data_IF_312661211225
#
_entry.id   IF_312661211225
#
_cell.length_a   1.000
_cell.length_b   1.000
_cell.length_c   1.000
_cell.angle_alpha   90.00
_cell.angle_beta   90.00
_cell.angle_gamma   90.00
#
_symmetry.space_group_name_H-M   'P 1'
#
loop_
_entity.id
_entity.type
_entity.pdbx_description
1 polymer ?
#
# COMPACT_ATOMS: atom_id res chain seq x y z
N UNK A 1 0.53 23.90 -14.19
CA UNK A 1 0.02 24.07 -12.59
C UNK A 1 -0.56 22.82 -12.28
N UNK A 2 -0.17 22.25 -10.81
CA UNK A 2 -0.42 21.22 -10.20
C UNK A 2 -1.98 21.16 -9.99
N UNK A 3 -2.09 20.30 -10.64
CA UNK A 3 -4.32 19.57 -10.37
C UNK A 3 -4.86 19.99 -8.66
N UNK A 4 -5.70 20.23 -8.24
CA UNK A 4 -6.46 20.51 -7.10
C UNK A 4 -6.84 18.84 -6.74
N UNK A 5 -6.52 18.61 -5.50
CA UNK A 5 -7.10 17.15 -5.05
C UNK A 5 -8.77 16.78 -5.70
N UNK A 6 -8.50 15.81 -6.06
CA UNK A 6 -10.09 14.77 -6.48
C UNK A 6 -10.06 13.68 -5.72
N UNK A 7 -11.50 13.32 -5.61
CA UNK A 7 -11.96 12.30 -4.31
C UNK A 7 -11.78 10.82 -5.40
N UNK A 8 -11.49 9.75 -5.29
CA UNK A 8 -11.73 8.92 -6.29
C UNK A 8 -12.43 7.49 -5.35
N UNK A 9 -12.77 6.64 -6.26
CA UNK A 9 -13.69 5.26 -5.42
C UNK A 9 -12.43 4.82 -5.26
N UNK A 10 -13.05 4.03 -3.85
CA UNK A 10 -11.76 2.71 -3.54
C UNK A 10 -11.74 2.09 -4.56
N UNK A 11 -13.13 1.35 -5.11
CA UNK A 11 -12.81 0.28 -6.34
C UNK A 11 -12.43 0.67 -7.39
N UNK A 12 -11.65 1.83 -7.65
CA UNK A 12 -11.21 2.26 -9.01
C UNK A 12 -10.36 1.61 -9.62
N UNK A 13 -9.63 0.52 -10.48
CA UNK A 13 -8.58 0.23 -10.63
C UNK A 13 -7.15 0.58 -10.57
N UNK A 14 -7.10 2.31 -10.89
CA UNK A 14 -6.04 2.77 -10.74
C UNK A 14 -5.61 2.98 -8.91
N UNK A 15 -7.00 3.46 -8.32
CA UNK A 15 -6.69 3.33 -7.37
C UNK A 15 -5.87 2.11 -6.52
N UNK A 16 -6.65 0.69 -6.70
CA UNK A 16 -6.40 -0.26 -6.17
C UNK A 16 -4.69 -0.82 -6.77
N UNK A 17 -4.10 -0.60 -7.94
CA UNK A 17 -3.07 -0.77 -8.36
C UNK A 17 -2.01 0.31 -7.23
N UNK A 18 -2.12 1.58 -7.51
CA UNK A 18 -1.36 2.80 -6.25
C UNK A 18 -1.03 2.19 -4.73
N UNK A 19 -2.59 1.29 -4.43
CA UNK A 19 -2.24 0.84 -3.07
C UNK A 19 -1.76 -0.47 -2.59
N UNK A 20 -1.59 -1.56 -3.96
CA UNK A 20 -0.51 -2.22 -4.11
C UNK A 20 0.73 -1.94 -4.19
N UNK A 21 1.22 -0.59 -4.79
CA UNK A 21 2.10 0.01 -4.78
C UNK A 21 2.43 0.58 -3.78
N UNK A 22 1.85 0.83 -2.97
CA UNK A 22 2.31 1.41 -1.65
C UNK A 22 2.13 0.26 -0.06
N UNK A 23 1.29 -1.24 -0.42
CA UNK A 23 1.62 -1.72 0.30
C UNK A 23 2.92 -2.67 0.12
N UNK A 24 2.92 -2.66 -1.31
CA UNK A 24 4.98 -3.12 -1.82
C UNK A 24 5.32 -2.43 -0.80
N UNK A 25 5.96 -1.15 -1.63
CA UNK A 25 7.20 -0.46 -0.70
C UNK A 25 6.80 0.00 0.79
N UNK A 26 5.74 -0.22 1.60
CA UNK A 26 5.83 0.06 3.10
C UNK A 26 6.76 -1.49 3.20
N UNK A 27 6.50 -2.94 3.06
CA UNK A 27 6.86 -4.14 3.13
C UNK A 27 8.25 -4.13 3.12
N UNK A 28 9.04 -3.41 1.88
CA UNK A 28 10.02 -3.67 1.53
C UNK A 28 10.96 -2.41 2.74
N UNK A 29 10.25 -1.53 2.81
CA UNK A 29 10.76 -0.62 4.31
C UNK A 29 10.73 -0.88 5.14
N UNK A 30 9.64 -1.61 5.85
CA UNK A 30 8.66 -2.31 6.70
C UNK A 30 10.19 -2.87 7.85
N UNK A 31 11.21 -3.10 8.77
CA UNK A 31 11.08 -4.06 9.84
C UNK A 31 10.76 -4.72 10.32
N UNK A 32 9.53 -4.88 9.77
CA UNK A 32 8.68 -6.43 10.11
C UNK A 32 9.07 -7.90 9.55
N UNK A 33 9.18 -8.60 10.18
CA UNK A 33 9.66 -9.95 10.11
C UNK A 33 8.51 -10.55 9.19
N UNK A 34 7.44 -10.21 9.22
CA UNK A 34 6.08 -10.88 8.28
C UNK A 34 5.47 -9.57 6.89
N UNK A 35 5.31 -10.02 6.05
CA UNK A 35 4.08 -9.11 5.16
C UNK A 35 3.16 -8.77 5.68
N UNK A 36 2.73 -7.25 5.62
CA UNK A 36 1.61 -6.93 5.70
C UNK A 36 0.45 -6.90 4.17
N UNK A 37 -0.95 -7.05 4.29
CA UNK A 37 -1.21 -7.13 2.93
C UNK A 37 -2.67 -5.91 3.23
N UNK A 38 -2.94 -5.54 2.10
CA UNK A 38 -4.22 -4.75 1.91
C UNK A 38 -5.43 -5.77 2.35
N UNK A 39 -6.30 -4.99 3.44
CA UNK A 39 -7.36 -5.76 3.82
C UNK A 39 -8.72 -5.06 2.90
N UNK A 40 -9.17 -3.25 3.28
CA UNK A 40 -9.29 -2.62 2.60
C UNK A 40 -8.80 -1.24 2.71
N UNK A 41 -9.07 -0.19 1.46
CA UNK A 41 -9.34 0.80 1.10
C UNK A 41 -10.35 1.51 1.67
N UNK A 42 -10.25 2.78 2.48
CA UNK A 42 -11.01 3.40 2.79
C UNK A 42 -11.40 4.94 2.21
N UNK A 43 -10.02 5.44 2.44
CA UNK A 43 -10.18 6.40 1.36
C UNK A 43 -9.09 7.02 0.27
N UNK A 44 -9.76 7.30 -1.04
CA UNK A 44 -8.53 7.65 -1.49
C UNK A 44 -8.76 8.77 -2.47
N UNK A 45 -7.79 9.54 -2.34
CA UNK A 45 -7.79 10.76 -3.21
C UNK A 45 -6.39 11.07 -4.24
N UNK A 46 -6.65 11.73 -5.59
CA UNK A 46 -5.36 11.81 -6.55
C UNK A 46 -5.02 13.34 -6.39
N UNK A 47 -3.94 13.48 -7.24
CA UNK A 47 -3.89 15.06 -7.46
C UNK A 47 -2.67 14.79 -8.47
N UNK A 48 -2.97 16.05 -9.30
CA UNK A 48 -1.82 15.93 -10.81
C UNK A 48 -0.82 16.75 -9.98
N UNK A 49 0.19 16.43 -10.35
CA UNK A 49 1.73 16.79 -10.26
C UNK A 49 2.67 16.34 -11.87
N UNK A 50 3.83 15.86 -11.19
CA UNK A 50 4.42 15.74 -11.94
C UNK A 50 4.59 13.97 -12.06
N UNK A 51 3.26 13.82 -12.78
CA UNK A 51 2.43 12.61 -11.97
C UNK A 51 1.31 12.36 -11.35
N UNK A 52 1.02 11.43 -11.08
CA UNK A 52 -0.23 11.36 -10.02
C UNK A 52 0.18 10.77 -9.03
N UNK A 53 -0.58 11.86 -7.67
CA UNK A 53 -0.32 11.47 -6.41
C UNK A 53 -1.34 10.75 -5.71
N UNK A 54 -1.18 9.86 -5.03
CA UNK A 54 -2.31 9.35 -4.22
C UNK A 54 -2.31 9.56 -2.55
N UNK A 55 -3.16 10.18 -2.04
CA UNK A 55 -3.40 9.97 -0.85
C UNK A 55 -4.42 8.43 -0.60
N UNK A 56 -3.87 7.50 0.13
CA UNK A 56 -4.88 6.50 0.36
C UNK A 56 -4.92 6.48 1.69
N UNK A 57 -6.09 6.10 2.18
CA UNK A 57 -6.32 4.96 3.82
C UNK A 57 -6.12 3.89 3.36
N UNK A 58 -6.10 3.18 3.88
CA UNK A 58 -6.03 1.64 3.96
C UNK A 58 -5.62 1.08 5.29
N UNK A 59 -6.83 -0.13 5.40
CA UNK A 59 -6.23 -1.32 6.55
C UNK A 59 -5.61 -2.46 6.16
N UNK A 60 -4.47 -2.68 6.65
CA UNK A 60 -3.55 -3.91 6.15
C UNK A 60 -4.18 -4.72 7.40
N UNK A 61 -3.64 -5.99 7.40
CA UNK A 61 -3.58 -7.33 8.13
C UNK A 61 -2.28 -8.05 7.79
N UNK A 62 -1.77 -8.47 8.84
CA UNK A 62 -0.10 -9.10 9.38
C UNK A 62 -0.92 -10.55 8.33
N UNK A 63 0.64 -10.78 7.71
CA UNK A 63 0.21 -12.18 7.07
C UNK A 63 0.98 -13.61 7.72
N UNK A 64 1.08 -14.49 7.21
CA UNK A 64 1.78 -15.67 7.83
C UNK A 64 3.01 -15.47 7.09
N UNK A 65 3.20 -14.74 5.74
CA UNK A 65 4.20 -14.94 4.98
C UNK A 65 5.39 -14.17 5.55
N UNK A 66 6.62 -14.43 5.89
CA UNK A 66 7.65 -14.09 6.58
C UNK A 66 8.48 -13.94 5.29
N UNK A 67 8.92 -12.48 5.78
CA UNK A 67 9.80 -12.17 4.94
C UNK A 67 11.75 -12.66 4.96
N UNK A 68 11.84 -13.41 3.93
CA UNK A 68 13.04 -14.26 3.60
C UNK A 68 13.76 -13.77 2.44
N UNK A 69 15.01 -13.98 2.89
CA UNK A 69 15.87 -13.88 1.65
C UNK A 69 15.76 -14.32 0.30
N UNK A 70 14.55 -15.54 0.12
CA UNK A 70 14.18 -16.15 -1.03
C UNK A 70 13.40 -15.37 -1.30
N UNK A 71 12.17 -15.01 -0.80
CA UNK A 71 10.65 -14.34 -1.14
C UNK A 71 11.12 -12.73 -1.65
N UNK A 72 12.42 -12.69 -2.25
CA UNK A 72 12.64 -11.20 -2.21
C UNK A 72 12.10 -10.62 -3.46
N UNK A 73 11.81 -9.41 -3.55
CA UNK A 73 10.88 -8.02 -3.88
C UNK A 73 9.66 -8.51 -4.98
N UNK A 74 9.34 -10.14 -5.07
CA UNK A 74 8.09 -10.49 -6.01
C UNK A 74 7.59 -11.37 -4.87
N UNK A 75 6.84 -11.09 -3.73
CA UNK A 75 5.98 -12.08 -2.87
C UNK A 75 4.58 -11.18 -3.54
N UNK A 76 3.55 -12.35 -3.83
CA UNK A 76 2.70 -12.52 -4.68
C UNK A 76 1.79 -12.44 -3.09
N UNK A 77 1.43 -11.24 -2.33
CA UNK A 77 0.39 -10.92 -1.37
C UNK A 77 -0.75 -12.00 -1.18
N UNK A 78 -1.36 -11.88 -2.30
CA UNK A 78 -2.11 -12.68 -2.46
C UNK A 78 -2.36 -14.18 -2.17
N UNK A 79 -1.19 -14.83 -2.38
CA UNK A 79 -0.98 -15.94 -1.69
C UNK A 79 -0.92 -16.35 -1.01
N UNK A 80 -0.70 -15.19 0.45
CA UNK A 80 -0.36 -14.97 1.48
C UNK A 80 -1.62 -15.09 2.47
N UNK A 81 -2.28 -16.13 2.94
CA UNK A 81 -3.22 -15.69 4.00
C UNK A 81 -2.46 -15.25 5.60
N UNK A 82 -3.85 -14.06 5.40
CA UNK A 82 -4.04 -13.46 6.89
C UNK A 82 -3.49 -14.08 8.15
N UNK A 83 -2.62 -13.78 8.75
CA UNK A 83 -2.31 -14.37 10.39
C UNK A 83 -3.91 -14.29 11.09
N UNK A 84 -3.82 -15.39 11.55
CA UNK A 84 -4.88 -15.87 12.55
C UNK A 84 -4.47 -15.96 14.25
N UNK A 85 -5.47 -15.56 15.14
CA UNK A 85 -4.95 -15.80 16.97
C UNK A 85 -4.19 -14.75 17.21
N UNK A 86 -2.69 -15.08 17.46
CA UNK A 86 -1.97 -14.42 18.52
C UNK A 86 -0.80 -13.70 17.64
N UNK A 87 -0.98 -13.61 16.41
CA UNK A 87 -0.03 -13.34 14.81
C UNK A 87 -1.06 -12.15 14.42
N UNK A 88 -1.93 -12.37 14.76
CA UNK A 88 -3.21 -11.33 14.18
C UNK A 88 -2.95 -9.88 14.56
N UNK A 89 -2.80 -8.85 13.33
CA UNK A 89 -2.42 -7.41 13.66
C UNK A 89 -2.96 -6.85 12.27
N UNK A 90 -3.52 -5.46 12.78
CA UNK A 90 -4.07 -5.19 12.15
C UNK A 90 -3.71 -3.57 12.35
N UNK A 91 -3.02 -2.81 11.01
CA UNK A 91 -2.69 -1.61 11.00
C UNK A 91 -3.54 -0.33 9.95
N UNK A 92 -3.99 0.79 10.63
CA UNK A 92 -4.44 1.79 9.70
C UNK A 92 -3.67 2.62 8.90
N UNK A 93 -3.19 2.44 7.97
CA UNK A 93 -2.58 3.45 7.08
C UNK A 93 -2.43 3.91 6.38
N UNK A 94 -1.51 5.90 6.13
CA UNK A 94 -1.94 6.87 5.39
C UNK A 94 -0.88 6.90 4.78
N UNK A 95 -1.54 6.85 2.97
CA UNK A 95 0.12 6.42 2.45
C UNK A 95 -0.23 7.81 1.44
N UNK A 96 0.85 8.34 1.26
CA UNK A 96 1.37 8.94 -0.04
C UNK A 96 2.12 8.70 -1.17
N UNK A 97 1.73 8.61 -2.01
CA UNK A 97 2.20 7.62 -3.15
C UNK A 97 2.48 8.30 -4.92
N UNK A 98 3.30 8.46 -5.06
CA UNK A 98 3.67 9.23 -6.38
C UNK A 98 3.79 8.01 -7.50
N UNK A 99 3.05 8.16 -8.45
CA UNK A 99 2.50 7.00 -9.80
C UNK A 99 2.93 8.15 -10.50
N UNK A 100 4.70 7.76 -11.74
CA UNK A 100 4.57 8.30 -13.07
C UNK A 100 4.16 7.63 -14.09
N UNK A 101 3.20 7.15 -14.77
CA UNK A 101 2.88 6.29 -15.34
C UNK A 101 3.69 6.44 -16.93
N UNK A 102 4.58 7.46 -17.80
CA UNK A 102 5.40 7.37 -18.44
C UNK A 102 7.06 6.96 -18.21
N UNK A 103 7.03 6.61 -16.79
CA UNK A 103 8.21 6.25 -16.50
C UNK A 103 8.05 4.49 -15.50
N UNK A 104 6.84 4.34 -15.66
CA UNK A 104 6.52 2.83 -15.11
C UNK A 104 7.04 2.84 -13.70
N UNK A 105 7.08 4.10 -13.20
CA UNK A 105 7.43 3.77 -11.65
C UNK A 105 6.78 4.37 -10.56
N UNK A 106 6.46 4.16 -9.38
CA UNK A 106 5.80 4.23 -8.25
C UNK A 106 6.80 4.26 -7.06
N UNK A 107 6.33 5.86 -6.36
CA UNK A 107 7.54 6.30 -4.84
C UNK A 107 6.55 6.52 -3.77
N UNK A 108 6.43 5.59 -2.65
CA UNK A 108 5.86 6.07 -1.76
C UNK A 108 6.94 6.97 -0.94
N UNK A 109 5.94 8.04 -0.75
CA UNK A 109 7.01 9.91 -0.70
C UNK A 109 6.71 9.37 1.27
N UNK A 110 5.37 8.84 1.57
CA UNK A 110 4.72 8.78 3.05
C UNK A 110 3.83 7.93 3.51
N UNK A 111 3.94 7.11 4.65
CA UNK A 111 3.54 6.72 5.10
C UNK A 111 3.39 7.01 6.68
N UNK A 112 2.10 6.81 7.09
CA UNK A 112 1.79 6.71 8.71
C UNK A 112 1.03 5.17 8.95
N UNK A 113 1.43 4.94 9.82
CA UNK A 113 0.66 3.54 10.04
C UNK A 113 0.59 3.17 11.79
N UNK A 114 -0.40 2.93 12.27
CA UNK A 114 -1.16 2.78 13.01
C UNK A 114 -1.65 1.53 13.78
N UNK A 115 -1.48 0.57 14.97
CA UNK A 115 -2.11 -0.54 14.90
C UNK A 115 -3.79 -0.32 15.33
N UNK A 116 -4.29 -1.16 15.19
CA UNK A 116 -6.16 -1.39 15.42
C UNK A 116 -6.66 -2.26 16.07
#
# INVERSE_FOLDING_TARGET
MVGGVTDLKPTDPQVQKAAQAAVASYNMGSNSLYYFRDTRILKAQRQLVAGIKYYLTVEMGSTACRKSSVTGDRMDLTTCPLAAGVQEEKLHCDFEILVVPWENSSSLLKHHCVPV
#
